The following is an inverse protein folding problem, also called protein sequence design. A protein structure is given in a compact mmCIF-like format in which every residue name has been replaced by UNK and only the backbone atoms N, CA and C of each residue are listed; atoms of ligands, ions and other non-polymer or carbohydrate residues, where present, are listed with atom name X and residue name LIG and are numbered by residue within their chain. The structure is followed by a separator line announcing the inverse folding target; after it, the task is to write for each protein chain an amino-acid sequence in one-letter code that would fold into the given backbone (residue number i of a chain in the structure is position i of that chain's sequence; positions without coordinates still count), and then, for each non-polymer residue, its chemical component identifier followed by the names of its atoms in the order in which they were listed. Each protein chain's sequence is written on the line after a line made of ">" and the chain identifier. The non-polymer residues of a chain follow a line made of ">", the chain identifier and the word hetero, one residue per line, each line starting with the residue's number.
data_IF_473086559917
#
_entry.id   IF_473086559917
#
_cell.length_a   1.000
_cell.length_b   1.000
_cell.length_c   1.000
_cell.angle_alpha   90.00
_cell.angle_beta   90.00
_cell.angle_gamma   90.00
#
_symmetry.space_group_name_H-M   'P 1'
#
loop_
_entity.id
_entity.type
_entity.pdbx_description
1 polymer ?
#
# COMPACT_ATOMS: atom_id res chain seq x y z
N UNK A 1 17.55 -1.80 13.64
CA UNK A 1 17.71 -0.25 14.29
C UNK A 1 17.60 0.96 13.44
N UNK A 2 18.49 1.14 12.23
CA UNK A 2 19.33 2.48 11.51
C UNK A 2 17.77 2.52 10.76
N UNK A 3 17.14 1.68 10.08
CA UNK A 3 16.11 2.12 9.36
C UNK A 3 14.64 2.38 10.46
N UNK A 4 14.45 1.79 11.42
CA UNK A 4 12.98 1.91 12.29
C UNK A 4 13.41 3.10 12.47
N UNK A 5 15.04 3.84 13.22
CA UNK A 5 15.10 5.45 13.12
C UNK A 5 14.78 6.35 12.33
N UNK A 6 14.91 5.78 11.14
CA UNK A 6 14.81 6.59 9.71
C UNK A 6 12.92 6.53 9.66
N UNK A 7 12.34 5.57 9.55
CA UNK A 7 10.62 5.84 10.18
C UNK A 7 10.00 6.41 11.16
N UNK A 8 10.70 6.42 12.30
CA UNK A 8 10.18 7.08 13.42
C UNK A 8 10.74 8.73 12.91
N UNK A 9 11.73 9.22 12.56
CA UNK A 9 12.14 10.16 11.51
C UNK A 9 11.27 11.02 10.96
N UNK A 10 10.34 10.32 10.24
CA UNK A 10 9.18 10.34 9.00
C UNK A 10 7.83 10.41 9.42
N UNK A 11 8.05 10.12 11.03
CA UNK A 11 6.68 10.47 11.92
C UNK A 11 5.75 9.39 11.92
N UNK A 12 6.42 7.87 11.41
CA UNK A 12 5.79 6.50 11.36
C UNK A 12 6.06 6.07 12.94
N UNK A 13 4.70 5.29 13.29
CA UNK A 13 4.93 5.05 14.57
C UNK A 13 4.61 3.02 14.28
N UNK A 14 4.09 2.54 12.89
CA UNK A 14 3.73 1.48 12.33
C UNK A 14 4.41 1.03 11.02
N UNK A 15 5.25 0.03 11.25
CA UNK A 15 5.29 -0.38 9.47
C UNK A 15 4.77 -1.51 9.17
N UNK A 16 5.04 -1.83 7.58
CA UNK A 16 4.61 -3.12 6.99
C UNK A 16 5.81 -3.60 6.47
N UNK A 17 6.15 -4.80 6.84
CA UNK A 17 7.40 -5.30 5.76
C UNK A 17 6.47 -6.06 5.03
N UNK A 18 6.18 -5.81 3.59
CA UNK A 18 5.47 -6.76 2.80
C UNK A 18 6.33 -7.38 2.01
N UNK A 19 7.56 -8.13 2.92
CA UNK A 19 8.20 -9.19 1.59
C UNK A 19 8.73 -9.75 2.45
N UNK A 20 8.64 -10.12 3.61
CA UNK A 20 9.23 -11.09 4.53
C UNK A 20 9.96 -12.37 4.01
N UNK A 21 10.91 -12.40 3.92
CA UNK A 21 12.03 -13.83 3.59
C UNK A 21 12.73 -14.24 5.01
N UNK A 22 12.87 -16.01 5.10
CA UNK A 22 13.79 -16.13 5.97
C UNK A 22 14.54 -15.35 6.71
N UNK A 23 15.51 -14.93 5.94
CA UNK A 23 16.53 -14.40 6.14
C UNK A 23 15.94 -12.78 7.06
N UNK A 24 15.24 -12.21 6.41
CA UNK A 24 14.90 -10.79 6.77
C UNK A 24 14.08 -11.11 8.37
N UNK A 25 14.02 -12.08 8.20
CA UNK A 25 12.69 -12.60 9.51
C UNK A 25 13.62 -12.81 10.96
N UNK A 26 14.44 -13.80 10.35
CA UNK A 26 16.24 -13.61 11.16
C UNK A 26 16.50 -12.43 11.77
N UNK A 27 16.97 -11.61 11.13
CA UNK A 27 17.62 -10.16 11.27
C UNK A 27 16.33 -9.22 12.16
N UNK A 28 15.31 -9.25 12.28
CA UNK A 28 13.93 -8.37 12.86
C UNK A 28 14.25 -9.22 14.09
N UNK A 29 13.99 -10.59 14.03
CA UNK A 29 14.04 -11.29 15.22
C UNK A 29 14.91 -10.82 16.73
N UNK A 30 16.64 -10.97 15.68
CA UNK A 30 17.59 -10.77 16.48
C UNK A 30 17.79 -9.18 16.60
N UNK A 31 16.94 -8.40 15.84
CA UNK A 31 17.24 -6.66 16.57
C UNK A 31 16.61 -6.68 17.75
N UNK A 32 15.64 -7.34 17.81
CA UNK A 32 14.79 -7.63 19.08
C UNK A 32 13.71 -6.08 19.35
N UNK A 33 13.30 -5.35 19.97
CA UNK A 33 12.56 -4.05 20.43
C UNK A 33 13.15 -3.12 19.83
N UNK A 34 12.37 -2.49 18.22
CA UNK A 34 12.55 -1.51 17.76
C UNK A 34 11.95 -0.07 18.16
N UNK A 35 11.70 0.93 17.77
CA UNK A 35 11.10 1.74 18.27
C UNK A 35 9.97 2.25 17.11
N UNK A 36 9.68 1.19 16.40
CA UNK A 36 8.23 1.47 15.74
C UNK A 36 7.52 0.15 15.67
N UNK A 37 6.80 -0.29 15.87
CA UNK A 37 5.99 -1.55 15.23
C UNK A 37 6.29 -1.91 13.81
N UNK A 38 6.24 -3.23 13.65
CA UNK A 38 6.35 -4.22 12.52
C UNK A 38 5.92 -4.57 12.18
N UNK A 39 4.63 -4.57 11.35
CA UNK A 39 3.63 -5.59 11.00
C UNK A 39 4.29 -6.75 9.44
N UNK A 40 4.10 -8.25 9.65
CA UNK A 40 5.03 -8.77 8.29
C UNK A 40 4.00 -9.30 7.86
N UNK A 41 3.97 -9.49 6.94
CA UNK A 41 3.75 -10.31 5.33
C UNK A 41 5.04 -11.26 4.89
N UNK A 42 4.92 -12.56 5.15
CA UNK A 42 6.08 -13.03 4.49
C UNK A 42 6.02 -13.74 3.29
N UNK A 43 6.89 -14.48 2.76
CA UNK A 43 6.77 -15.14 1.12
C UNK A 43 6.13 -16.28 1.64
N UNK A 44 5.09 -17.28 0.41
CA UNK A 44 4.58 -17.74 0.91
C UNK A 44 5.06 -19.68 1.59
N UNK A 45 6.38 -19.35 1.43
CA UNK A 45 6.95 -20.49 2.50
C UNK A 45 7.01 -20.35 3.89
N UNK A 46 7.86 -19.17 3.91
CA UNK A 46 8.01 -18.98 4.86
C UNK A 46 6.28 -18.52 6.05
N UNK A 47 5.43 -18.10 5.50
CA UNK A 47 4.39 -17.86 6.06
C UNK A 47 3.82 -19.55 6.52
N UNK A 48 4.14 -20.57 5.39
CA UNK A 48 3.36 -22.19 5.80
C UNK A 48 4.10 -22.51 7.14
N UNK A 49 5.52 -21.90 6.88
CA UNK A 49 6.23 -22.36 7.94
C UNK A 49 6.09 -21.85 9.21
N UNK A 50 5.68 -20.70 9.41
CA UNK A 50 5.92 -19.55 10.37
C UNK A 50 4.45 -19.10 11.13
N UNK A 51 3.40 -19.11 10.21
CA UNK A 51 1.97 -18.84 10.20
C UNK A 51 1.20 -19.87 11.40
N UNK A 52 0.52 -19.73 12.12
CA UNK A 52 -0.75 -20.51 12.71
C UNK A 52 -1.64 -21.02 11.29
N UNK A 53 -1.96 -21.77 11.98
CA UNK A 53 -3.17 -22.18 10.69
C UNK A 53 -4.98 -21.48 11.34
N UNK A 54 -4.55 -21.06 12.38
CA UNK A 54 -5.51 -19.65 12.50
C UNK A 54 -5.18 -18.43 13.32
N UNK A 55 -4.74 -17.22 12.22
CA UNK A 55 -4.32 -16.53 12.52
C UNK A 55 -5.21 -15.42 13.18
N UNK A 56 -5.70 -15.14 14.07
CA UNK A 56 -6.22 -13.55 15.15
C UNK A 56 -5.64 -12.80 14.29
N UNK A 57 -7.10 -12.18 13.28
CA UNK A 57 -6.61 -10.77 13.15
C UNK A 57 -6.22 -9.96 14.02
N UNK A 58 -6.45 -9.69 15.32
CA UNK A 58 -5.69 -9.58 16.46
C UNK A 58 -4.79 -9.88 17.78
N UNK A 59 -3.62 -10.71 17.03
CA UNK A 59 -2.70 -11.35 17.46
C UNK A 59 -1.50 -10.33 18.12
N UNK A 60 -1.22 -10.85 19.06
CA UNK A 60 -0.33 -9.91 20.07
C UNK A 60 0.94 -9.44 19.17
N UNK A 61 1.61 -8.50 19.21
CA UNK A 61 2.80 -8.19 19.23
C UNK A 61 3.88 -8.73 19.88
N UNK A 62 4.99 -9.63 19.68
CA UNK A 62 5.88 -10.01 20.27
C UNK A 62 7.06 -9.38 20.25
N UNK A 63 7.67 -8.64 21.14
CA UNK A 63 8.44 -7.16 21.09
C UNK A 63 7.38 -6.06 19.74
N UNK A 64 8.36 -5.55 19.37
CA UNK A 64 8.07 -5.05 18.23
C UNK A 64 7.53 -5.31 16.58
N UNK A 65 7.24 -6.66 16.80
CA UNK A 65 7.20 -7.16 15.69
C UNK A 65 5.52 -8.19 16.30
N UNK A 66 4.70 -8.33 14.60
CA UNK A 66 3.22 -8.70 14.38
C UNK A 66 3.45 -9.70 13.31
N UNK A 67 3.27 -10.82 13.55
CA UNK A 67 2.95 -11.45 11.85
C UNK A 67 1.19 -11.55 11.68
N UNK A 68 1.12 -11.12 10.85
CA UNK A 68 -0.17 -10.55 9.76
C UNK A 68 -0.52 -11.52 9.14
N UNK A 69 -0.28 -12.16 7.65
CA UNK A 69 -0.34 -12.49 6.71
C UNK A 69 1.08 -12.92 5.53
N UNK A 70 0.63 -13.05 4.34
CA UNK A 70 1.30 -13.60 3.65
C UNK A 70 1.34 -12.40 2.02
N UNK A 71 2.00 -12.40 1.51
CA UNK A 71 2.58 -11.30 0.35
C UNK A 71 2.84 -12.41 -0.61
N UNK A 72 2.50 -12.11 -1.78
CA UNK A 72 2.26 -12.78 -2.81
C UNK A 72 2.46 -11.59 -4.09
N UNK A 73 2.74 -12.17 -5.58
CA UNK A 73 2.87 -10.75 -6.74
C UNK A 73 2.26 -11.92 -7.55
N UNK A 74 1.43 -11.06 -8.45
CA UNK A 74 1.15 -11.31 -9.78
C UNK A 74 1.31 -10.27 -11.14
N UNK A 75 2.29 -9.30 -10.62
CA UNK A 75 2.94 -9.09 -12.25
C UNK A 75 4.10 -8.05 -11.54
N UNK A 76 4.76 -7.35 -12.85
CA UNK A 76 5.96 -6.68 -12.73
C UNK A 76 4.96 -5.08 -12.17
N UNK A 77 6.13 -4.22 -12.99
CA UNK A 77 5.89 -2.90 -12.52
C UNK A 77 5.62 -2.14 -13.87
N UNK A 78 4.84 -1.03 -13.85
CA UNK A 78 4.39 -0.63 -14.94
C UNK A 78 5.79 0.53 -15.82
N UNK A 79 6.24 1.25 -14.57
CA UNK A 79 7.87 1.66 -15.38
C UNK A 79 8.83 0.55 -15.83
N UNK A 80 8.59 -0.64 -15.20
CA UNK A 80 9.57 -1.29 -15.90
C UNK A 80 9.01 -2.46 -17.22
N UNK A 81 8.00 -2.08 -17.79
CA UNK A 81 6.60 -2.44 -18.58
C UNK A 81 6.31 -3.75 -18.26
N UNK A 82 6.68 -4.44 -16.69
CA UNK A 82 6.25 -5.82 -16.82
C UNK A 82 4.76 -6.27 -16.02
N UNK A 83 4.31 -5.11 -16.00
CA UNK A 83 2.88 -4.49 -15.09
C UNK A 83 1.81 -5.36 -16.26
N UNK A 84 1.11 -6.34 -16.24
CA UNK A 84 0.03 -7.08 -16.47
C UNK A 84 -1.36 -6.06 -17.22
N UNK A 85 -1.19 -5.20 -18.43
CA UNK A 85 -2.13 -4.51 -18.77
C UNK A 85 -3.35 -5.11 -19.63
N UNK A 86 -4.28 -5.03 -19.29
CA UNK A 86 -5.58 -5.03 -20.28
C UNK A 86 -5.30 -5.12 -22.06
N UNK A 87 -4.56 -3.80 -22.56
CA UNK A 87 -3.86 -3.14 -23.15
C UNK A 87 -2.28 -3.12 -23.57
N UNK A 88 -2.08 -3.01 -24.94
CA UNK A 88 -0.25 -2.78 -24.74
C UNK A 88 0.20 -1.60 -24.23
N UNK A 89 1.28 -1.31 -24.18
CA UNK A 89 1.93 -0.34 -23.43
C UNK A 89 2.03 0.89 -24.25
N UNK A 90 1.71 2.03 -24.48
CA UNK A 90 1.59 2.86 -25.24
C UNK A 90 3.15 3.15 -26.15
N UNK A 91 4.12 2.82 -25.60
CA UNK A 91 5.59 2.51 -26.34
C UNK A 91 5.81 1.31 -25.71
N UNK A 92 5.48 -0.07 -26.40
CA UNK A 92 6.22 -1.38 -26.34
C UNK A 92 7.55 -1.09 -26.23
N UNK A 93 8.20 -1.98 -25.78
CA UNK A 93 9.73 -1.95 -25.32
C UNK A 93 10.01 -2.83 -26.72
N UNK A 94 11.80 -1.99 -26.89
CA UNK A 94 12.44 -2.86 -27.94
C UNK A 94 12.48 -4.44 -28.19
N UNK A 95 12.43 -4.68 -29.35
CA UNK A 95 12.18 -6.52 -29.65
C UNK A 95 10.95 -6.99 -29.58
N UNK A 96 10.11 -6.33 -28.40
CA UNK A 96 8.63 -7.08 -28.43
C UNK A 96 7.45 -6.84 -29.64
N UNK A 97 6.89 -7.88 -29.59
CA UNK A 97 5.66 -7.82 -30.35
C UNK A 97 4.84 -6.30 -29.89
N UNK A 98 3.98 -6.02 -31.19
CA UNK A 98 3.45 -4.92 -31.11
C UNK A 98 2.27 -4.77 -29.91
N UNK A 99 1.78 -5.89 -29.30
CA UNK A 99 0.56 -6.31 -28.82
C UNK A 99 0.77 -6.39 -27.21
N UNK A 100 2.43 -6.50 -26.97
CA UNK A 100 3.07 -6.62 -26.04
C UNK A 100 2.00 -6.15 -24.35
N UNK A 101 1.93 -6.25 -23.51
CA UNK A 101 1.20 -5.62 -22.66
C UNK A 101 1.67 -6.27 -20.76
N UNK A 102 2.50 -7.10 -20.83
CA UNK A 102 2.93 -7.61 -19.70
C UNK A 102 3.02 -8.74 -19.74
N UNK A 103 2.76 -9.38 -18.39
CA UNK A 103 2.16 -10.94 -17.81
C UNK A 103 2.28 -11.33 -16.38
N UNK A 104 1.32 -11.71 -16.22
CA UNK A 104 1.12 -12.66 -14.57
C UNK A 104 1.92 -13.76 -14.63
N UNK A 105 2.27 -13.57 -13.36
CA UNK A 105 3.76 -14.38 -12.56
C UNK A 105 3.03 -15.79 -12.08
N UNK A 106 1.24 -16.29 -11.84
CA UNK A 106 0.81 -17.05 -11.12
C UNK A 106 -0.22 -17.71 -12.02
N UNK A 107 -0.69 -19.09 -12.19
CA UNK A 107 -1.69 -19.70 -12.96
C UNK A 107 -3.12 -19.16 -12.13
N UNK A 108 -4.02 -19.07 -12.24
CA UNK A 108 -5.75 -18.97 -12.16
C UNK A 108 -5.38 -20.29 -10.75
N UNK A 109 -5.09 -21.54 -11.08
CA UNK A 109 -5.25 -22.69 -10.28
C UNK A 109 -4.11 -22.05 -9.11
N UNK A 110 -3.30 -21.65 -9.24
CA UNK A 110 -2.07 -21.64 -7.81
C UNK A 110 -2.83 -20.10 -7.33
N UNK A 111 -3.46 -19.42 -7.69
CA UNK A 111 -4.14 -17.77 -6.65
C UNK A 111 -5.13 -18.38 -6.16
N UNK A 112 -6.07 -19.70 -6.87
CA UNK A 112 -7.32 -19.93 -5.86
C UNK A 112 -6.90 -20.71 -4.90
N UNK A 113 -5.74 -21.50 -5.31
CA UNK A 113 -5.12 -22.66 -3.77
C UNK A 113 -4.69 -21.55 -2.54
N UNK A 114 -3.87 -20.55 -3.32
CA UNK A 114 -3.39 -19.58 -2.19
C UNK A 114 -4.23 -18.65 -1.33
N UNK A 115 -5.11 -18.41 -1.94
CA UNK A 115 -6.49 -17.78 -1.55
C UNK A 115 -7.42 -18.05 -0.45
N UNK A 116 -7.37 -19.38 -1.10
CA UNK A 116 -8.18 -20.18 -0.08
C UNK A 116 -7.55 -21.28 1.03
N UNK A 117 -6.62 -21.50 1.12
CA UNK A 117 -5.08 -21.22 1.46
C UNK A 117 -5.54 -19.98 2.98
N UNK A 118 -5.52 -18.87 2.55
CA UNK A 118 -5.05 -17.96 3.56
C UNK A 118 -6.75 -17.62 4.15
N UNK A 119 -7.66 -17.74 3.21
CA UNK A 119 -9.11 -17.87 4.59
C UNK A 119 -9.44 -18.67 5.03
N UNK A 120 -8.83 -20.18 5.26
CA UNK A 120 -9.00 -21.29 5.67
C UNK A 120 -8.24 -20.53 6.69
N UNK A 121 -6.90 -19.95 6.52
CA UNK A 121 -6.28 -19.88 8.18
C UNK A 121 -6.37 -18.50 8.51
N UNK A 122 -7.26 -17.86 7.99
CA UNK A 122 -7.58 -16.79 8.53
C UNK A 122 -6.00 -15.65 8.51
N UNK A 123 -4.89 -15.67 7.07
CA UNK A 123 -4.25 -14.78 6.84
C UNK A 123 -4.32 -13.67 6.11
N UNK A 124 -3.57 -12.86 6.35
CA UNK A 124 -4.55 -10.94 5.27
C UNK A 124 -3.36 -11.85 4.38
N UNK A 125 -3.71 -11.32 3.00
CA UNK A 125 -3.25 -11.49 2.10
C UNK A 125 -2.75 -9.70 1.36
N UNK A 126 -1.23 -9.57 1.21
CA UNK A 126 -0.86 -8.54 0.56
C UNK A 126 -0.80 -8.57 -1.05
N UNK A 127 -1.23 -8.97 -2.00
CA UNK A 127 -0.93 -8.76 -2.95
C UNK A 127 -0.64 -8.10 -4.02
N UNK A 128 0.75 -7.95 -4.49
CA UNK A 128 1.06 -6.67 -5.82
C UNK A 128 0.23 -7.05 -7.21
N UNK A 129 0.21 -6.20 -7.66
CA UNK A 129 -0.93 -6.10 -8.42
C UNK A 129 -1.23 -4.55 -8.81
N UNK A 130 -0.19 -4.35 -9.80
CA UNK A 130 0.05 -2.61 -10.66
C UNK A 130 -1.15 -2.74 -11.96
N UNK A 131 -0.91 -3.83 -12.99
CA UNK A 131 -1.65 -3.80 -14.09
C UNK A 131 -3.32 -3.91 -13.85
N UNK A 132 -3.92 -3.78 -14.83
CA UNK A 132 -5.66 -3.78 -14.96
C UNK A 132 -6.34 -5.25 -15.01
N UNK A 133 -5.14 -6.31 -15.62
CA UNK A 133 -5.37 -7.56 -15.80
C UNK A 133 -5.06 -8.18 -15.01
N UNK A 134 -4.19 -8.32 -14.12
CA UNK A 134 -3.43 -8.84 -12.65
C UNK A 134 -4.62 -8.80 -11.93
N UNK A 135 -4.99 -7.31 -11.57
CA UNK A 135 -6.20 -6.81 -10.80
C UNK A 135 -7.70 -7.92 -10.95
N UNK A 136 -7.83 -7.96 -12.47
CA UNK A 136 -8.79 -8.59 -13.01
C UNK A 136 -8.51 -10.11 -12.54
N UNK A 137 -7.52 -11.01 -12.54
CA UNK A 137 -7.17 -12.26 -12.78
C UNK A 137 -7.43 -12.05 -10.45
N UNK A 138 -6.84 -11.10 -9.84
CA UNK A 138 -7.60 -11.27 -8.35
C UNK A 138 -8.49 -11.54 -8.17
N UNK A 139 -9.77 -10.25 -8.89
CA UNK A 139 -11.17 -10.55 -8.31
C UNK A 139 -11.37 -11.98 -8.71
N UNK A 140 -11.40 -11.85 -10.05
CA UNK A 140 -12.22 -13.64 -10.57
C UNK A 140 -11.63 -14.63 -9.20
N UNK A 141 -10.27 -15.11 -9.27
CA UNK A 141 -9.75 -15.88 -8.41
C UNK A 141 -10.15 -15.73 -7.17
N UNK A 142 -10.21 -14.45 -6.11
CA UNK A 142 -10.74 -14.23 -5.13
C UNK A 142 -12.40 -14.73 -5.18
N UNK A 143 -13.20 -14.58 -6.06
CA UNK A 143 -14.66 -14.69 -6.22
C UNK A 143 -14.80 -16.42 -6.51
N UNK A 144 -14.18 -17.24 -6.93
CA UNK A 144 -13.87 -18.71 -6.88
C UNK A 144 -13.46 -19.46 -6.28
N UNK A 145 -12.60 -18.91 -5.13
CA UNK A 145 -12.14 -19.21 -3.94
C UNK A 145 -12.79 -19.11 -2.50
N UNK A 146 -13.93 -18.24 -3.09
CA UNK A 146 -15.20 -18.05 -1.61
C UNK A 146 -14.63 -17.42 -0.98
N UNK A 147 -13.94 -15.90 -1.37
CA UNK A 147 -13.14 -14.55 -0.07
C UNK A 147 -14.33 -14.63 0.45
N UNK A 148 -14.26 -13.83 1.49
CA UNK A 148 -15.66 -13.44 2.62
C UNK A 148 -14.96 -12.10 2.64
N UNK A 149 -13.99 -11.47 2.33
CA UNK A 149 -13.59 -10.12 2.71
C UNK A 149 -13.04 -9.85 4.06
N UNK A 150 -13.08 -10.89 5.05
CA UNK A 150 -12.98 -10.99 6.17
C UNK A 150 -11.53 -11.20 6.50
N UNK A 151 -10.70 -11.34 6.11
CA UNK A 151 -9.65 -11.20 5.72
C UNK A 151 -8.69 -9.99 5.41
N UNK A 152 -9.57 -9.30 4.48
CA UNK A 152 -9.10 -7.82 4.49
C UNK A 152 -8.05 -8.23 3.38
N UNK A 153 -8.24 -8.61 2.79
CA UNK A 153 -7.18 -8.82 1.02
C UNK A 153 -6.97 -7.69 0.73
N UNK A 154 -5.58 -6.95 0.43
CA UNK A 154 -5.03 -5.92 -0.03
C UNK A 154 -4.55 -5.47 -1.15
N UNK A 155 -4.61 -5.08 -2.28
CA UNK A 155 -3.84 -4.93 -3.49
C UNK A 155 -2.91 -3.68 -3.26
N UNK A 156 -1.90 -4.44 -3.39
CA UNK A 156 -0.43 -3.43 -3.23
C UNK A 156 -0.49 -2.65 -4.53
N UNK A 157 -0.59 -1.28 -4.78
CA UNK A 157 -0.07 -0.37 -5.80
C UNK A 157 -1.70 -0.27 -6.14
N UNK A 158 -2.35 -1.48 -6.89
CA UNK A 158 -3.35 -1.01 -7.74
C UNK A 158 -3.66 0.45 -8.51
N UNK A 159 -1.94 0.65 -9.47
CA UNK A 159 -1.79 1.62 -9.93
C UNK A 159 -3.03 1.65 -11.47
N UNK A 160 -2.82 0.96 -11.72
CA UNK A 160 -3.81 0.86 -13.02
C UNK A 160 -5.52 0.20 -13.06
N UNK A 161 -5.76 0.00 -12.17
CA UNK A 161 -7.20 -0.24 -11.66
C UNK A 161 -8.39 0.27 -11.72
N UNK A 162 -9.40 -0.02 -12.78
CA UNK A 162 -10.46 0.50 -13.37
C UNK A 162 -11.85 0.49 -12.58
N UNK A 163 -12.60 1.22 -12.66
CA UNK A 163 -14.11 1.61 -12.00
C UNK A 163 -14.95 0.64 -11.82
N UNK A 164 -14.84 -0.46 -12.60
CA UNK A 164 -15.36 -1.74 -12.91
C UNK A 164 -15.12 -2.74 -11.84
N UNK A 165 -13.89 -2.51 -11.90
CA UNK A 165 -12.97 -3.29 -10.68
C UNK A 165 -12.89 -2.60 -9.31
N UNK A 166 -13.10 -1.35 -9.56
CA UNK A 166 -13.25 -0.84 -7.43
C UNK A 166 -14.71 -1.13 -7.16
N UNK A 167 -15.87 -1.47 -8.08
CA UNK A 167 -16.95 -1.43 -7.92
C UNK A 167 -17.23 -2.79 -7.17
N UNK A 168 -16.34 -4.14 -7.81
CA UNK A 168 -16.52 -5.39 -7.89
C UNK A 168 -15.68 -5.80 -5.74
N UNK A 169 -14.21 -4.96 -6.18
CA UNK A 169 -13.51 -5.40 -5.07
C UNK A 169 -14.28 -4.30 -3.11
N UNK A 170 -15.16 -3.85 -3.83
CA UNK A 170 -16.38 -3.32 -2.74
C UNK A 170 -16.53 -4.53 -2.19
N UNK A 171 -17.78 -5.03 -3.10
CA UNK A 171 -18.90 -6.24 -2.83
C UNK A 171 -17.43 -7.01 -2.35
N UNK A 172 -16.16 -7.43 -2.61
CA UNK A 172 -15.61 -8.61 -2.05
C UNK A 172 -14.86 -7.96 -0.91
N UNK A 173 -15.06 -6.90 -0.77
CA UNK A 173 -14.41 -6.15 0.75
C UNK A 173 -12.63 -6.10 0.74
N UNK A 174 -12.21 -6.12 -0.39
CA UNK A 174 -10.75 -6.07 -0.93
C UNK A 174 -10.30 -4.47 -0.68
N UNK A 175 -9.25 -4.71 0.23
CA UNK A 175 -8.33 -2.66 0.01
C UNK A 175 -7.65 -2.91 -1.05
N UNK A 176 -6.99 -1.37 -0.92
CA UNK A 176 -6.42 -0.73 -1.78
C UNK A 176 -5.07 -0.55 -1.31
N UNK A 177 -3.96 -0.65 -1.33
CA UNK A 177 -2.76 0.35 -0.47
C UNK A 177 -2.09 1.13 -1.98
N UNK A 178 -2.29 2.15 -2.20
CA UNK A 178 -2.02 3.12 -3.18
C UNK A 178 -0.38 3.68 -2.99
N UNK A 179 0.82 3.37 -3.94
CA UNK A 179 1.84 4.33 -4.15
C UNK A 179 1.80 5.58 -4.76
N UNK A 180 1.30 6.68 -4.55
CA UNK A 180 0.89 7.90 -5.22
C UNK A 180 2.18 8.68 -5.60
N UNK A 181 3.60 8.36 -4.92
CA UNK A 181 4.44 8.86 -5.38
C UNK A 181 5.19 8.33 -7.24
N UNK A 182 4.61 7.13 -7.59
CA UNK A 182 4.25 6.88 -9.00
C UNK A 182 4.08 8.10 -9.50
N UNK A 183 2.87 8.76 -9.39
CA UNK A 183 2.45 10.05 -10.25
C UNK A 183 3.80 11.17 -10.33
N UNK A 184 4.45 11.35 -8.86
CA UNK A 184 5.50 12.59 -8.93
C UNK A 184 7.15 11.91 -9.89
N UNK A 185 7.26 10.50 -9.64
CA UNK A 185 9.05 10.42 -9.82
C UNK A 185 8.55 9.83 -11.16
N UNK A 186 7.70 9.17 -11.72
CA UNK A 186 6.99 8.88 -13.01
C UNK A 186 6.23 9.28 -14.01
N UNK A 187 5.35 10.16 -13.62
CA UNK A 187 3.94 10.63 -13.56
C UNK A 187 4.41 10.86 -15.69
N UNK A 188 5.37 11.87 -15.65
CA UNK A 188 5.35 12.36 -16.48
C UNK A 188 6.02 11.02 -17.92
N UNK A 189 7.05 10.40 -17.31
CA UNK A 189 6.92 8.63 -18.05
C UNK A 189 5.69 8.10 -18.43
N UNK A 190 4.90 7.72 -17.31
CA UNK A 190 3.50 7.05 -17.39
C UNK A 190 2.74 7.62 -18.92
N UNK A 191 2.98 8.72 -18.96
CA UNK A 191 2.02 9.45 -19.79
C UNK A 191 2.88 9.25 -21.09
N UNK A 192 4.35 9.58 -21.46
CA UNK A 192 4.58 9.86 -22.55
C UNK A 192 5.22 8.25 -22.83
N UNK A 193 5.42 7.36 -21.95
CA UNK A 193 6.20 6.33 -22.45
C UNK A 193 5.00 4.31 -22.12
N UNK A 194 4.56 4.50 -20.86
CA UNK A 194 3.97 3.70 -20.14
C UNK A 194 2.59 3.56 -20.65
N UNK A 195 1.96 4.21 -20.79
CA UNK A 195 0.17 4.54 -20.51
C UNK A 195 -0.42 5.00 -22.10
N UNK A 196 0.55 6.28 -22.18
CA UNK A 196 -0.33 7.49 -23.03
C UNK A 196 -0.88 8.27 -22.25
N UNK A 197 -1.17 9.22 -22.30
CA UNK A 197 -1.76 10.64 -21.51
C UNK A 197 -3.57 9.67 -20.83
N UNK A 198 -4.09 9.77 -21.73
CA UNK A 198 -5.90 9.17 -21.18
C UNK A 198 -5.41 8.12 -19.74
N UNK A 199 -4.42 6.99 -20.29
CA UNK A 199 -4.74 5.90 -19.20
C UNK A 199 -3.95 6.38 -17.80
N UNK A 200 -2.79 7.42 -17.84
CA UNK A 200 -1.99 7.70 -17.64
C UNK A 200 -2.46 8.66 -16.40
N UNK A 201 -3.41 9.16 -16.99
CA UNK A 201 -4.42 10.84 -16.11
C UNK A 201 -4.85 9.73 -15.04
N UNK A 202 -5.78 8.24 -14.98
CA UNK A 202 -5.89 7.25 -13.96
C UNK A 202 -5.60 6.31 -13.17
N UNK A 203 -4.26 6.89 -12.89
CA UNK A 203 -3.28 5.70 -11.96
C UNK A 203 -3.71 6.19 -10.90
N UNK A 204 -3.50 5.37 -9.89
CA UNK A 204 -3.92 5.28 -8.63
C UNK A 204 -5.18 6.16 -8.25
N UNK A 205 -6.04 5.90 -8.57
CA UNK A 205 -7.41 6.39 -8.46
C UNK A 205 -7.93 6.95 -7.34
N UNK A 206 -7.89 7.51 -6.82
CA UNK A 206 -8.32 8.27 -4.91
C UNK A 206 -9.56 8.07 -5.19
N UNK A 207 -9.95 9.47 -5.84
CA UNK A 207 -11.25 9.83 -5.98
C UNK A 207 -12.27 8.65 -6.10
N UNK A 208 -11.93 8.19 -7.41
CA UNK A 208 -12.91 6.79 -8.28
C UNK A 208 -12.98 5.95 -6.68
N UNK A 209 -11.74 5.54 -5.81
CA UNK A 209 -11.78 4.54 -4.55
C UNK A 209 -12.57 5.26 -3.61
N UNK A 210 -12.62 6.43 -3.04
CA UNK A 210 -13.33 6.93 -2.49
C UNK A 210 -14.81 7.55 -2.77
N UNK A 211 -15.36 7.68 -3.68
CA UNK A 211 -17.20 7.60 -4.83
C UNK A 211 -17.16 5.77 -4.72
N UNK A 212 -16.30 4.47 -4.61
CA UNK A 212 -16.84 3.14 -4.62
C UNK A 212 -16.48 2.44 -2.69
N UNK A 213 -16.52 3.70 -2.79
CA UNK A 213 -16.41 3.45 -0.70
C UNK A 213 -15.29 2.39 -0.33
N UNK A 214 -13.96 1.83 -1.25
CA UNK A 214 -13.20 1.60 -1.11
C UNK A 214 -12.02 2.38 0.69
N UNK A 215 -11.84 1.54 1.03
CA UNK A 215 -11.23 1.58 1.92
C UNK A 215 -9.52 1.97 1.53
N UNK A 216 -8.70 2.39 1.03
CA UNK A 216 -7.36 2.75 0.93
C UNK A 216 -6.25 3.41 1.90
N UNK A 217 -5.23 2.74 1.33
CA UNK A 217 -4.20 3.72 2.40
C UNK A 217 -3.46 3.97 1.00
N UNK A 218 -2.04 4.89 1.56
CA UNK A 218 -0.63 5.26 1.17
C UNK A 218 0.24 4.77 1.85
N UNK A 219 0.88 4.40 0.32
CA UNK A 219 2.36 3.47 0.94
C UNK A 219 3.47 4.23 -0.22
N UNK A 220 4.75 4.45 0.27
CA UNK A 220 5.79 4.60 0.01
C UNK A 220 7.21 3.46 -0.66
N UNK A 221 6.63 2.34 -0.94
CA UNK A 221 7.31 1.21 -1.15
C UNK A 221 9.00 1.26 -1.34
N UNK A 222 9.38 1.50 0.09
CA UNK A 222 10.97 1.83 0.57
C UNK A 222 11.40 0.31 0.45
N UNK A 223 12.61 0.58 0.13
CA UNK A 223 13.68 1.27 -0.28
C UNK A 223 12.97 2.19 -1.73
N UNK A 224 12.41 1.58 -2.50
CA UNK A 224 12.03 2.56 -3.78
C UNK A 224 11.82 4.25 -4.03
N UNK A 225 11.57 4.88 -2.24
CA UNK A 225 11.44 5.89 -2.34
C UNK A 225 11.90 5.98 -0.98
N UNK A 226 12.10 7.17 -0.56
CA UNK A 226 12.02 7.63 0.96
C UNK A 226 11.20 7.44 1.75
N UNK A 227 10.32 6.60 2.83
CA UNK A 227 9.22 6.94 3.59
C UNK A 227 8.81 7.76 3.89
N UNK A 228 7.95 8.93 3.13
CA UNK A 228 7.72 10.35 3.43
C UNK A 228 5.94 10.35 3.44
N UNK A 229 5.38 10.16 4.70
CA UNK A 229 3.82 10.35 4.69
C UNK A 229 3.76 11.61 3.97
N UNK A 230 4.59 12.72 4.71
CA UNK A 230 3.66 14.08 4.13
C UNK A 230 4.20 14.72 2.60
N UNK A 231 4.99 13.74 1.61
CA UNK A 231 5.19 13.76 -0.13
C UNK A 231 3.84 12.80 -0.08
N UNK A 232 3.70 11.45 0.33
CA UNK A 232 2.70 11.50 -0.08
C UNK A 232 0.81 11.92 0.19
N UNK A 233 0.96 12.74 0.80
CA UNK A 233 -0.40 13.54 1.23
C UNK A 233 -0.32 14.53 0.05
N UNK A 234 1.13 15.05 0.42
CA UNK A 234 0.96 16.12 -0.92
C UNK A 234 0.25 15.73 -2.21
N UNK A 235 0.71 14.90 -2.85
CA UNK A 235 1.10 14.10 -3.96
C UNK A 235 -0.72 13.67 -4.09
N UNK A 236 -1.28 13.01 -3.07
CA UNK A 236 -2.89 12.40 -2.91
C UNK A 236 -3.51 14.08 -3.34
N UNK A 237 -3.25 15.28 -2.47
CA UNK A 237 -3.77 16.31 -2.64
C UNK A 237 -3.29 17.19 -4.17
N UNK A 238 -2.57 16.94 -4.86
CA UNK A 238 -2.39 18.20 -5.85
C UNK A 238 -1.74 17.40 -6.79
N UNK A 239 -1.71 16.38 -7.28
CA UNK A 239 -1.04 15.17 -8.22
C UNK A 239 -0.05 16.14 -9.13
N UNK A 240 0.82 16.01 -8.86
CA UNK A 240 2.08 16.59 -9.51
C UNK A 240 3.16 15.96 -9.86
N UNK A 241 3.32 15.89 -11.12
CA UNK A 241 5.02 15.07 -11.55
C UNK A 241 6.07 15.95 -10.94
N UNK A 242 7.34 15.67 -11.38
CA UNK A 242 8.53 16.09 -11.13
C UNK A 242 8.47 17.16 -11.86
N UNK A 243 7.98 17.28 -13.04
CA UNK A 243 7.94 18.56 -14.26
C UNK A 243 6.95 19.33 -13.54
N UNK A 244 6.41 19.42 -12.47
CA UNK A 244 5.32 20.12 -12.72
C UNK A 244 4.00 20.19 -12.56
N UNK A 245 3.74 19.37 -13.72
CA UNK A 245 2.69 18.76 -14.42
C UNK A 245 1.65 18.31 -13.53
N UNK A 246 0.34 18.91 -13.88
CA UNK A 246 -1.17 18.01 -13.35
C UNK A 246 -1.39 16.67 -13.88
N UNK A 247 -1.59 15.53 -13.45
CA UNK A 247 -1.64 14.02 -13.91
C UNK A 247 -2.94 13.83 -13.24
N UNK A 248 -4.10 13.72 -13.58
CA UNK A 248 -5.44 13.45 -13.40
C UNK A 248 -5.86 14.20 -12.16
N UNK A 249 -6.40 15.45 -12.86
CA UNK A 249 -7.06 16.33 -11.69
C UNK A 249 -8.34 15.50 -10.95
N UNK A 250 -8.72 14.69 -11.73
CA UNK A 250 -10.19 14.25 -11.51
C UNK A 250 -9.70 13.10 -9.83
N UNK A 251 -8.78 12.37 -10.01
CA UNK A 251 -8.22 11.94 -8.73
C UNK A 251 -7.64 12.26 -7.35
N UNK A 252 -7.63 14.02 -7.71
CA UNK A 252 -7.11 14.74 -6.36
C UNK A 252 -8.14 14.13 -5.04
N UNK A 253 -7.72 14.35 -3.90
CA UNK A 253 -8.91 14.12 -2.70
C UNK A 253 -8.27 15.73 -1.72
N UNK A 254 -9.13 15.56 -1.06
CA UNK A 254 -8.29 16.51 0.13
C UNK A 254 -7.21 15.78 1.09
N UNK A 255 -6.66 17.27 2.01
CA UNK A 255 -6.18 16.81 2.72
C UNK A 255 -6.30 15.99 3.97
N UNK A 256 -7.51 16.02 4.56
CA UNK A 256 -8.49 15.47 5.42
C UNK A 256 -8.77 13.59 4.85
N UNK A 257 -8.67 13.50 3.74
CA UNK A 257 -9.37 12.25 2.93
C UNK A 257 -7.86 11.22 3.35
N UNK A 258 -6.90 12.11 2.71
CA UNK A 258 -5.68 11.75 2.68
C UNK A 258 -4.81 11.72 4.05
N UNK A 259 -5.10 12.14 4.87
CA UNK A 259 -4.57 12.17 6.39
C UNK A 259 -5.27 10.65 6.84
N UNK A 260 -6.64 10.33 6.57
CA UNK A 260 -7.24 9.16 7.12
C UNK A 260 -6.27 7.95 6.40
N UNK A 261 -6.14 8.43 5.41
CA UNK A 261 -5.82 7.03 4.42
C UNK A 261 -4.33 6.45 5.07
N UNK A 262 -3.36 7.81 5.44
CA UNK A 262 -2.01 7.37 6.21
C UNK A 262 -2.51 7.34 7.81
N UNK A 263 -3.34 7.52 8.33
CA UNK A 263 -3.68 7.11 9.80
C UNK A 263 -4.67 5.96 9.98
N UNK A 264 -5.91 6.32 10.09
CA UNK A 264 -7.83 5.74 10.67
C UNK A 264 -7.67 4.58 9.22
N UNK A 265 -7.15 4.43 8.47
CA UNK A 265 -7.45 3.62 7.41
C UNK A 265 -6.17 2.54 7.57
N UNK A 266 -4.57 3.16 7.46
CA UNK A 266 -3.69 2.07 8.23
C UNK A 266 -3.87 1.41 9.11
N UNK A 267 -4.49 2.05 9.86
CA UNK A 267 -4.92 0.82 11.54
C UNK A 267 -6.12 0.05 11.08
N UNK A 268 -7.03 0.52 10.39
CA UNK A 268 -8.43 -0.32 9.78
C UNK A 268 -7.59 -1.78 9.29
N UNK A 269 -6.71 -1.74 7.83
CA UNK A 269 -5.93 -2.22 7.44
C UNK A 269 -5.38 -3.16 7.71
N UNK A 270 -4.78 -2.88 9.15
CA UNK A 270 -3.87 -4.00 9.83
C UNK A 270 -5.02 -4.56 11.26
N UNK A 271 -5.87 -4.33 10.68
CA UNK A 271 -7.26 -4.77 12.48
C UNK A 271 -6.86 -4.21 13.70
N UNK A 272 -5.97 -3.20 13.71
CA UNK A 272 -5.30 -1.60 14.99
C UNK A 272 -6.51 -0.74 15.19
N UNK A 273 -7.77 -0.34 14.24
CA UNK A 273 -8.43 0.47 14.43
C UNK A 273 -9.12 1.05 15.75
N UNK A 274 -9.11 -0.01 16.35
CA UNK A 274 -9.98 0.05 18.06
C UNK A 274 -8.69 0.08 18.86
N UNK A 275 -7.47 0.83 18.51
CA UNK A 275 -6.50 1.28 19.19
C UNK A 275 -5.45 1.98 18.84
N UNK A 276 -5.70 1.91 17.17
CA UNK A 276 -4.28 3.42 16.46
C UNK A 276 -5.25 4.05 15.63
N UNK A 277 -4.56 4.35 15.08
CA UNK A 277 -5.19 5.77 13.74
C UNK A 277 -5.90 6.79 14.22
N UNK A 278 -6.36 7.31 15.65
CA UNK A 278 -7.02 8.30 15.71
C UNK A 278 -6.09 8.74 17.30
N UNK A 279 -6.54 10.37 17.44
CA UNK A 279 -6.78 11.06 18.51
C UNK A 279 -7.74 10.49 19.65
N UNK A 280 -7.61 9.68 20.46
CA UNK A 280 -9.27 9.36 21.16
C UNK A 280 -8.32 8.55 22.30
N UNK A 281 -9.53 8.60 23.52
CA UNK A 281 -9.22 8.30 24.96
C UNK A 281 -9.39 6.84 24.79
N UNK A 282 -8.32 5.91 25.63
CA UNK A 282 -8.43 4.65 25.18
C UNK A 282 -7.33 4.01 23.68
N UNK A 283 -7.07 5.06 22.87
CA UNK A 283 -6.34 4.81 21.71
C UNK A 283 -4.36 4.90 22.29
N UNK A 284 -4.09 3.98 21.73
CA UNK A 284 -2.45 4.55 21.97
C UNK A 284 -2.04 5.77 21.59
N UNK A 285 -0.85 6.56 22.17
CA UNK A 285 -0.42 7.84 22.55
C UNK A 285 0.57 7.56 21.00
N UNK A 286 0.10 7.44 19.48
CA UNK A 286 0.88 7.31 18.72
C UNK A 286 0.69 8.50 18.28
N UNK A 287 1.73 9.62 18.40
CA UNK A 287 1.38 10.78 17.94
C UNK A 287 2.76 10.94 17.01
N UNK A 288 2.02 12.27 15.96
CA UNK A 288 3.34 13.25 15.48
C UNK A 288 3.28 14.64 15.96
N UNK A 289 4.22 15.31 15.97
CA UNK A 289 4.14 16.77 15.94
C UNK A 289 4.83 17.35 14.71
N UNK A 290 4.09 18.49 13.63
CA UNK A 290 4.61 19.19 12.75
C UNK A 290 4.09 19.92 12.88
N UNK A 291 5.31 21.13 12.51
CA UNK A 291 5.76 22.61 12.28
C UNK A 291 4.28 23.34 11.82
N UNK A 292 3.77 22.69 11.16
CA UNK A 292 2.22 23.31 10.38
C UNK A 292 1.01 22.03 10.23
N UNK A 293 -0.13 22.90 10.18
CA UNK A 293 -1.77 21.94 10.36
C UNK A 293 -1.87 21.95 8.92
N UNK A 294 -1.55 20.83 8.42
CA UNK A 294 -1.71 20.46 7.40
C UNK A 294 -3.15 20.13 6.36
N UNK A 295 -4.33 20.89 7.60
CA UNK A 295 -5.92 20.91 7.11
C UNK A 295 -5.88 22.85 7.01
N UNK A 296 -4.78 23.19 7.18
CA UNK A 296 -4.89 24.56 7.43
C UNK A 296 -4.20 25.96 6.18
N UNK A 297 -2.91 24.68 6.01
CA UNK A 297 -1.80 25.00 5.00
C UNK A 297 -2.35 24.97 3.74
N UNK A 298 -1.89 25.81 2.75
CA UNK A 298 -2.22 26.17 1.31
C UNK A 298 -1.60 25.13 0.56
N UNK A 299 -3.02 23.81 0.02
CA UNK A 299 -2.38 22.49 -1.09
C UNK A 299 -1.04 22.66 -1.28
N UNK A 300 -0.75 23.33 -1.96
CA UNK A 300 0.79 23.33 -2.58
C UNK A 300 2.28 23.51 -1.78
N UNK A 301 1.86 23.96 -0.40
CA UNK A 301 2.73 23.82 0.50
C UNK A 301 2.78 22.31 0.89
N UNK A 302 1.93 21.85 1.32
CA UNK A 302 2.11 20.64 1.82
C UNK A 302 3.09 19.80 2.37
N UNK A 303 4.03 20.02 1.13
CA UNK A 303 5.21 19.17 0.66
C UNK A 303 6.30 19.88 1.60
N UNK A 304 6.29 21.13 1.93
CA UNK A 304 7.31 21.97 3.42
C UNK A 304 6.62 21.79 4.86
N UNK A 305 5.67 20.64 5.13
CA UNK A 305 5.76 20.36 6.91
C UNK A 305 7.04 19.65 7.28
N UNK A 306 7.03 19.62 8.63
CA UNK A 306 8.36 19.11 9.17
C UNK A 306 8.03 18.49 10.23
N UNK A 307 8.08 17.29 10.28
CA UNK A 307 8.05 16.13 11.41
C UNK A 307 8.77 16.82 12.34
N UNK A 308 8.76 17.03 13.55
CA UNK A 308 9.11 17.61 15.11
C UNK A 308 9.94 16.69 15.62
N UNK A 309 8.30 16.02 15.77
CA UNK A 309 8.68 14.89 17.04
C UNK A 309 7.85 13.79 16.73
N UNK A 310 8.27 12.51 17.21
CA UNK A 310 7.16 11.14 16.69
C UNK A 310 7.13 10.17 18.21
N UNK A 311 6.51 10.07 18.55
CA UNK A 311 5.78 9.58 19.91
C UNK A 311 5.04 8.01 19.71
N UNK A 312 5.87 7.61 20.09
CA UNK A 312 5.15 5.95 20.46
C UNK A 312 4.76 5.49 21.73
N UNK A 313 3.31 5.05 22.04
CA UNK A 313 2.76 4.45 23.31
C UNK A 313 3.49 5.54 24.72
N UNK A 314 3.78 7.50 24.15
CA UNK A 314 3.06 8.09 24.86
C UNK A 314 4.92 8.40 25.04
N UNK A 315 6.09 7.59 24.39
CA UNK A 315 7.33 8.23 24.62
C UNK A 315 8.01 8.47 23.10
N UNK A 316 8.51 9.57 23.56
CA UNK A 316 9.14 10.23 22.03
C UNK A 316 10.24 9.14 21.71
N UNK A 317 10.33 9.05 20.40
CA UNK A 317 10.98 7.90 19.39
C UNK A 317 12.28 8.44 18.28
N UNK A 318 11.59 10.07 18.20
CA UNK A 318 12.33 10.90 17.78
C UNK A 318 12.28 12.72 17.74
N UNK A 319 13.06 13.37 17.56
CA UNK A 319 12.97 14.69 17.79
C UNK A 319 13.91 14.73 16.96
N UNK A 320 13.72 16.44 16.47
CA UNK A 320 14.98 17.41 15.51
C UNK A 320 15.54 18.31 16.75
#
# INVERSE_FOLDING_TARGET
>A
HKAAYMYASYGITTVQDAKVSETEYGMLQEAGNLPVDVVLYMVPELARECLPKQLPAQNPYHGSLRKAGEKIFLDGSPQGKTAWLSQPYFKVPEGEDPSYRGMGMMTDEELIHCMAEAEQCSWQLNIHANGDEAIEQLIRCYEKAGGSGKTRPVVIHAQTVREDQLARMESLGILCSFFLDHVYYWGDYHRDSVLGLERAERISPLRSALRHHISFTLHQDTPVVPPNPILALHNAVNRRTASGKLLGAEECITPYEALRALTVNGAYQIFEENRKGMLKPGYLADLVILDKNPLAISPDRLSSIRVLQTIKEGKTIYTI
#
